data_IF_940352359457
#
_entry.id   IF_940352359457
#
_cell.length_a   1.000
_cell.length_b   1.000
_cell.length_c   1.000
_cell.angle_alpha   90.00
_cell.angle_beta   90.00
_cell.angle_gamma   90.00
#
_symmetry.space_group_name_H-M   'P 1'
#
loop_
_entity.id
_entity.type
_entity.pdbx_description
1 polymer ?
#
# COMPACT_ATOMS: atom_id res chain seq x y z
N UNK A 1 5.82 -19.92 -11.01
CA UNK A 1 5.60 -18.66 -11.40
C UNK A 1 4.36 -17.64 -11.12
N UNK A 2 2.92 -18.80 -10.84
CA UNK A 2 1.61 -18.14 -10.22
C UNK A 2 2.18 -18.09 -8.89
N UNK A 3 2.81 -19.32 -8.19
CA UNK A 3 2.99 -18.97 -6.96
C UNK A 3 3.71 -17.65 -6.16
N UNK A 4 4.47 -17.02 -6.95
CA UNK A 4 5.10 -15.78 -6.55
C UNK A 4 4.02 -14.61 -6.96
N UNK A 5 3.17 -14.85 -7.46
CA UNK A 5 2.24 -13.73 -7.53
C UNK A 5 1.83 -13.36 -6.33
N UNK A 6 1.01 -14.89 -5.77
CA UNK A 6 0.64 -14.94 -4.62
C UNK A 6 0.99 -14.46 -3.39
N UNK A 7 2.27 -14.87 -3.40
CA UNK A 7 3.36 -14.51 -2.68
C UNK A 7 3.48 -12.73 -2.78
N UNK A 8 3.50 -12.63 -3.47
CA UNK A 8 4.05 -10.70 -3.58
C UNK A 8 2.49 -10.43 -3.27
N UNK A 9 1.26 -10.76 -3.56
CA UNK A 9 0.05 -10.15 -3.28
C UNK A 9 0.10 -10.33 -1.68
N UNK A 10 0.70 -11.55 -0.75
CA UNK A 10 0.48 -11.86 0.66
C UNK A 10 1.74 -10.61 1.49
N UNK A 11 2.61 -10.93 0.46
CA UNK A 11 3.96 -9.78 0.96
C UNK A 11 3.23 -8.20 1.00
N UNK A 12 2.54 -7.78 -0.34
CA UNK A 12 1.87 -6.14 0.02
C UNK A 12 0.95 -6.24 0.78
N UNK A 13 -0.18 -7.08 1.55
CA UNK A 13 -0.89 -6.88 2.55
C UNK A 13 -0.30 -6.88 3.82
N UNK A 14 0.54 -7.41 4.25
CA UNK A 14 1.54 -7.34 5.11
C UNK A 14 1.89 -5.75 5.08
N UNK A 15 2.96 -5.56 4.14
CA UNK A 15 2.87 -4.44 3.97
C UNK A 15 2.16 -3.11 4.04
N UNK A 16 1.28 -2.98 3.81
CA UNK A 16 -0.12 -2.24 3.93
C UNK A 16 -0.46 -1.76 5.53
N UNK A 17 -0.32 -3.14 5.84
CA UNK A 17 -0.87 -3.05 6.96
C UNK A 17 0.02 -2.22 8.00
N UNK A 18 1.18 -2.90 7.49
CA UNK A 18 2.63 -1.98 8.74
C UNK A 18 2.42 -0.40 8.29
N UNK A 19 2.47 -0.42 6.96
CA UNK A 19 2.78 1.02 6.21
C UNK A 19 1.24 1.87 6.32
N UNK A 20 -0.26 1.53 6.55
CA UNK A 20 -1.20 2.21 7.18
C UNK A 20 -1.32 2.71 8.21
N UNK A 21 -0.23 1.84 9.29
CA UNK A 21 -0.33 2.25 10.93
C UNK A 21 0.29 3.33 11.17
N UNK A 22 1.23 3.21 10.46
CA UNK A 22 2.24 4.45 10.21
C UNK A 22 1.26 5.84 9.74
N UNK A 23 0.79 5.88 8.89
CA UNK A 23 0.10 6.66 7.86
C UNK A 23 -1.01 7.11 8.75
N UNK A 24 -1.69 6.44 9.82
CA UNK A 24 -2.40 6.25 10.44
C UNK A 24 -2.12 7.55 11.52
N UNK A 25 -0.77 6.95 12.20
CA UNK A 25 -0.01 7.79 13.34
C UNK A 25 0.08 9.03 13.00
N UNK A 26 0.56 9.59 11.44
CA UNK A 26 1.15 10.80 11.31
C UNK A 26 -0.38 11.57 10.72
N UNK A 27 -1.66 11.24 10.44
CA UNK A 27 -3.49 11.74 10.10
C UNK A 27 -3.36 11.99 11.52
N UNK A 28 -3.41 11.49 12.40
CA UNK A 28 -3.43 11.65 13.90
C UNK A 28 -3.03 12.84 14.98
N UNK A 29 -1.82 13.35 13.78
CA UNK A 29 -0.82 14.17 14.92
C UNK A 29 -1.45 15.69 15.12
N UNK A 30 -1.39 17.17 15.59
CA UNK A 30 -1.91 17.79 15.83
C UNK A 30 -1.32 19.19 14.28
N UNK A 31 -0.40 18.52 14.03
CA UNK A 31 0.32 19.70 13.17
C UNK A 31 -0.24 19.10 11.37
N UNK A 32 -0.97 20.35 10.86
CA UNK A 32 -1.21 20.53 9.80
C UNK A 32 -0.21 19.46 8.51
N UNK A 33 1.00 20.24 8.67
CA UNK A 33 2.10 19.85 7.93
C UNK A 33 2.19 18.21 7.87
N UNK A 34 2.48 17.04 8.91
CA UNK A 34 2.24 16.10 9.66
C UNK A 34 1.54 15.92 8.55
N UNK A 35 -0.04 15.77 8.93
CA UNK A 35 -1.11 15.44 8.30
C UNK A 35 -1.01 15.30 7.01
N UNK A 36 -0.84 16.58 6.40
CA UNK A 36 -0.61 16.50 4.86
C UNK A 36 0.01 15.58 3.86
N UNK A 37 1.49 15.05 4.85
CA UNK A 37 2.36 14.18 5.04
C UNK A 37 1.63 12.91 4.89
N UNK A 38 0.72 12.60 6.12
CA UNK A 38 0.23 11.01 5.82
C UNK A 38 -0.81 11.42 5.11
N UNK A 39 -1.72 12.30 4.43
CA UNK A 39 -2.18 12.23 3.04
C UNK A 39 -1.55 12.09 1.83
N UNK A 40 -0.81 12.50 2.01
CA UNK A 40 0.46 12.14 0.64
C UNK A 40 1.02 11.04 0.34
N UNK A 41 1.36 10.29 1.62
CA UNK A 41 1.89 9.18 2.06
C UNK A 41 0.59 7.78 1.40
N UNK A 42 -0.86 8.36 1.89
CA UNK A 42 -1.77 7.59 2.09
C UNK A 42 -2.26 7.57 0.24
N UNK A 43 -2.17 8.60 0.07
CA UNK A 43 -2.36 8.59 -1.66
C UNK A 43 -1.09 7.86 -2.59
N UNK A 44 0.02 8.11 -1.96
CA UNK A 44 1.02 7.04 -2.90
C UNK A 44 1.00 5.51 -2.48
N UNK A 45 0.57 4.78 -1.68
CA UNK A 45 0.00 3.85 -0.67
C UNK A 45 -0.98 3.16 -1.69
N UNK A 46 -2.07 4.01 -2.23
CA UNK A 46 -3.42 3.51 -3.23
C UNK A 46 -2.84 3.29 -4.54
N UNK A 47 -2.04 4.52 -4.72
CA UNK A 47 -1.40 4.15 -6.21
C UNK A 47 -0.51 2.91 -6.43
N UNK A 48 0.55 2.86 -5.29
CA UNK A 48 1.57 1.55 -5.76
C UNK A 48 0.59 0.42 -5.70
N UNK A 49 -0.83 0.05 -4.88
CA UNK A 49 -1.24 -0.86 -4.81
C UNK A 49 -2.05 -1.28 -5.92
N UNK A 50 -2.67 -0.04 -6.54
CA UNK A 50 -3.51 -0.34 -7.90
C UNK A 50 -2.71 -1.39 -8.99
N UNK A 51 -1.74 -0.43 -9.03
CA UNK A 51 -0.54 -1.06 -9.59
C UNK A 51 0.01 -2.46 -9.69
N UNK A 52 0.71 -2.33 -8.43
CA UNK A 52 0.77 -3.98 -7.82
C UNK A 52 -0.18 -5.10 -7.83
N UNK A 53 -1.44 -4.54 -7.46
CA UNK A 53 -2.63 -5.67 -7.47
C UNK A 53 -3.07 -5.86 -9.23
N UNK A 54 -2.89 -4.80 -9.92
CA UNK A 54 -3.34 -5.38 -11.46
C UNK A 54 -1.92 -5.81 -11.90
N UNK A 55 -0.80 -5.66 -11.87
CA UNK A 55 0.30 -5.84 -12.42
C UNK A 55 0.08 -7.58 -11.92
N UNK A 56 0.03 -8.21 -10.43
CA UNK A 56 -0.52 -9.36 -10.14
C UNK A 56 -1.30 -10.77 -10.95
N UNK A 57 -2.66 -9.84 -10.95
CA UNK A 57 -3.85 -10.38 -11.38
C UNK A 57 -3.84 -10.08 -12.85
N UNK A 58 -2.79 -9.80 -13.54
CA UNK A 58 -2.90 -10.21 -14.77
C UNK A 58 -1.75 -11.35 -15.67
N UNK A 59 -0.87 -11.54 -14.13
CA UNK A 59 0.30 -12.34 -14.25
C UNK A 59 -0.53 -13.71 -13.53
N UNK A 60 -1.63 -13.46 -12.83
CA UNK A 60 -2.03 -14.88 -12.35
C UNK A 60 -2.78 -15.44 -13.71
N UNK A 61 -3.91 -14.86 -14.42
CA UNK A 61 -4.75 -14.86 -15.57
C UNK A 61 -4.10 -15.58 -16.91
N UNK A 62 -3.33 -15.15 -17.10
CA UNK A 62 -1.90 -15.25 -18.27
C UNK A 62 -1.21 -17.06 -17.85
#
# INVERSE_FOLDING_TARGET
>A
MKFAYILLLGLLLLVDVLTFTEIASLVRQPSDLQVGIGLGLLLVLVVANFFVIRFSLNKLRA
#
